data_IF_865919170230
#
_entry.id   IF_865919170230
#
_cell.length_a   1.000
_cell.length_b   1.000
_cell.length_c   1.000
_cell.angle_alpha   90.00
_cell.angle_beta   90.00
_cell.angle_gamma   90.00
#
_symmetry.space_group_name_H-M   'P 1'
#
loop_
_entity.id
_entity.type
_entity.pdbx_description
1 polymer ?
#
# COMPACT_ATOMS: atom_id res chain seq x y z
N UNK A 1 -6.97 1.10 31.87
CA UNK A 1 -7.88 1.15 33.26
C UNK A 1 -8.73 2.48 33.04
N UNK A 2 -10.12 2.80 33.47
CA UNK A 2 -10.21 4.00 33.71
C UNK A 2 -9.64 5.01 34.42
N UNK A 3 -9.97 6.29 34.44
CA UNK A 3 -9.57 7.71 35.38
C UNK A 3 -9.39 7.15 36.95
N UNK A 4 -10.55 6.02 37.25
CA UNK A 4 -10.69 5.82 38.92
C UNK A 4 -9.74 4.42 39.35
N UNK A 5 -9.04 3.83 38.34
CA UNK A 5 -8.37 2.53 38.30
C UNK A 5 -9.09 1.45 38.37
N UNK A 6 -10.16 1.58 37.49
CA UNK A 6 -11.03 0.30 37.45
C UNK A 6 -10.28 -0.22 35.80
N UNK A 7 -10.57 -1.71 35.60
CA UNK A 7 -10.25 -2.67 34.41
C UNK A 7 -11.40 -1.99 33.46
N UNK A 8 -11.26 -1.75 32.69
CA UNK A 8 -12.41 -1.27 31.47
C UNK A 8 -12.65 -2.44 30.33
N UNK A 9 -11.70 -3.16 30.16
CA UNK A 9 -11.97 -4.34 29.36
C UNK A 9 -10.98 -5.30 29.85
N UNK A 10 -11.10 -6.61 29.50
CA UNK A 10 -9.72 -7.86 29.51
C UNK A 10 -9.85 -8.05 27.98
N UNK A 11 -8.65 -8.48 27.45
CA UNK A 11 -8.59 -8.90 26.04
C UNK A 11 -8.02 -10.68 26.37
N UNK A 12 -8.37 -11.62 25.97
CA UNK A 12 -7.51 -12.89 26.18
C UNK A 12 -6.82 -13.30 24.32
N UNK A 13 -5.81 -13.80 24.62
CA UNK A 13 -4.68 -13.63 23.58
C UNK A 13 -4.58 -15.18 23.72
N UNK A 14 -4.58 -16.10 22.76
CA UNK A 14 -4.16 -17.50 22.41
C UNK A 14 -3.05 -17.77 21.53
N UNK A 15 -2.23 -18.64 22.05
CA UNK A 15 -1.80 -19.39 20.81
C UNK A 15 -1.53 -20.73 21.08
N UNK A 16 -1.45 -21.30 20.12
CA UNK A 16 -1.17 -23.49 20.14
C UNK A 16 0.31 -23.64 20.31
N UNK A 17 1.59 -22.71 20.09
CA UNK A 17 2.92 -22.76 20.66
C UNK A 17 2.77 -22.44 22.13
N UNK A 18 3.47 -23.82 22.70
CA UNK A 18 3.71 -23.69 24.30
C UNK A 18 4.61 -23.19 24.53
N UNK A 19 5.67 -23.15 23.75
CA UNK A 19 7.06 -22.64 23.72
C UNK A 19 7.28 -21.31 24.11
N UNK A 20 6.30 -20.16 23.18
CA UNK A 20 6.20 -18.77 22.67
C UNK A 20 5.63 -17.90 23.93
N UNK A 21 6.70 -17.12 24.22
CA UNK A 21 6.69 -15.82 25.06
C UNK A 21 5.23 -15.00 25.19
N UNK A 22 4.44 -14.88 26.39
CA UNK A 22 3.22 -14.09 26.09
C UNK A 22 3.50 -12.73 25.31
N UNK A 23 4.69 -11.70 25.91
CA UNK A 23 5.15 -10.81 24.46
C UNK A 23 5.44 -10.79 23.05
N UNK A 24 6.03 -12.19 23.18
CA UNK A 24 5.90 -12.55 21.60
C UNK A 24 4.26 -13.06 21.07
N UNK A 25 3.45 -13.52 21.90
CA UNK A 25 2.05 -13.92 21.28
C UNK A 25 1.61 -12.51 21.22
N UNK A 26 1.72 -11.43 21.97
CA UNK A 26 0.62 -9.99 21.73
C UNK A 26 1.49 -9.02 20.84
N UNK A 27 3.29 -9.35 20.37
CA UNK A 27 3.27 -8.41 19.40
C UNK A 27 2.84 -9.29 18.27
N UNK A 28 2.75 -10.59 17.59
CA UNK A 28 2.47 -11.44 16.75
C UNK A 28 0.59 -10.74 16.36
N UNK A 29 0.06 -10.61 17.19
CA UNK A 29 -1.26 -10.40 17.60
C UNK A 29 -1.72 -8.77 16.78
N UNK A 30 -0.63 -7.92 17.27
CA UNK A 30 -0.57 -6.46 16.86
C UNK A 30 -0.14 -6.24 15.65
N UNK A 31 0.65 -7.23 15.00
CA UNK A 31 1.16 -7.08 13.65
C UNK A 31 0.47 -7.80 12.67
N UNK A 32 -0.97 -8.66 13.43
CA UNK A 32 -2.12 -8.71 12.27
C UNK A 32 -2.65 -7.94 11.90
N UNK A 33 -2.65 -6.64 12.28
CA UNK A 33 -3.12 -5.60 11.63
C UNK A 33 -2.51 -4.71 10.28
N UNK A 34 -1.20 -5.72 10.23
CA UNK A 34 -0.71 -5.43 8.63
C UNK A 34 -1.36 -5.55 7.48
N UNK A 35 -2.25 -7.04 7.59
CA UNK A 35 -3.24 -7.64 6.62
C UNK A 35 -4.48 -6.57 6.36
N UNK A 36 -4.95 -5.62 7.03
CA UNK A 36 -5.97 -5.00 6.67
C UNK A 36 -5.32 -3.65 5.36
N UNK A 37 -4.09 -2.86 5.68
CA UNK A 37 -3.95 -2.43 4.96
C UNK A 37 -3.75 -2.93 3.37
N UNK A 38 -3.23 -4.44 2.96
CA UNK A 38 -3.42 -5.28 1.83
C UNK A 38 -4.91 -5.10 1.51
N UNK A 39 -5.65 -5.86 2.17
CA UNK A 39 -7.24 -5.77 1.74
C UNK A 39 -7.45 -4.31 1.62
N UNK A 40 -7.41 -3.25 2.43
CA UNK A 40 -7.64 -2.07 1.95
C UNK A 40 -7.14 -1.48 0.24
N UNK A 41 -5.61 -1.78 0.41
CA UNK A 41 -5.30 -1.26 -0.72
C UNK A 41 -5.90 -1.88 -1.87
N UNK A 42 -5.99 -3.52 -1.89
CA UNK A 42 -6.57 -4.25 -2.96
C UNK A 42 -7.92 -3.56 -3.56
N UNK A 43 -8.32 -3.84 -2.07
CA UNK A 43 -10.45 -3.35 -2.83
C UNK A 43 -10.20 -1.88 -3.64
N UNK A 44 -8.91 -1.02 -2.95
CA UNK A 44 -9.50 0.39 -2.90
C UNK A 44 -8.85 0.92 -4.67
N UNK A 45 -7.63 0.28 -4.86
CA UNK A 45 -6.72 0.17 -5.98
C UNK A 45 -6.30 -0.75 -6.68
N UNK A 46 -6.75 -1.88 -6.68
CA UNK A 46 -6.19 -3.03 -7.16
C UNK A 46 -7.74 -3.77 -7.84
N UNK A 47 -8.89 -3.40 -7.54
CA UNK A 47 -9.92 -3.92 -7.84
C UNK A 47 -10.19 -5.28 -7.42
N UNK A 48 -10.05 -5.18 -5.92
CA UNK A 48 -10.03 -6.60 -5.30
C UNK A 48 -11.76 -7.07 -5.18
N UNK A 49 -12.54 -6.09 -5.05
CA UNK A 49 -14.02 -6.38 -4.86
C UNK A 49 -14.52 -5.87 -6.22
N UNK A 50 -14.33 -5.67 -7.49
CA UNK A 50 -14.92 -5.51 -8.57
C UNK A 50 -14.88 -6.94 -9.64
N UNK A 51 -14.65 -8.22 -9.12
CA UNK A 51 -14.93 -9.42 -9.77
C UNK A 51 -16.25 -9.43 -10.26
N UNK A 52 -16.66 -10.20 -10.96
CA UNK A 52 -18.55 -10.64 -10.94
C UNK A 52 -18.27 -11.94 -11.95
N UNK A 53 -16.94 -12.44 -11.82
CA UNK A 53 -16.94 -14.07 -12.29
C UNK A 53 -18.04 -15.02 -11.50
N UNK A 54 -18.23 -15.66 -12.13
CA UNK A 54 -19.12 -17.21 -11.59
C UNK A 54 -18.35 -18.24 -11.26
N UNK A 55 -17.05 -18.22 -12.31
CA UNK A 55 -16.19 -19.39 -12.27
C UNK A 55 -15.02 -19.29 -10.79
N UNK A 56 -15.26 -20.48 -9.99
CA UNK A 56 -14.16 -20.51 -8.63
C UNK A 56 -12.62 -20.44 -9.93
N UNK A 57 -12.73 -20.73 -11.02
CA UNK A 57 -10.83 -20.56 -10.94
C UNK A 57 -11.03 -18.80 -11.43
N UNK A 58 -11.58 -18.30 -12.03
CA UNK A 58 -11.42 -17.19 -12.16
C UNK A 58 -11.49 -16.09 -11.16
N UNK A 59 -12.47 -16.38 -10.01
CA UNK A 59 -12.46 -15.56 -8.64
C UNK A 59 -10.94 -15.43 -8.30
N UNK A 60 -10.58 -17.46 -7.76
CA UNK A 60 -9.31 -17.76 -7.14
C UNK A 60 -8.10 -16.36 -8.32
N UNK A 61 -7.85 -16.86 -9.29
CA UNK A 61 -7.19 -16.11 -10.40
C UNK A 61 -7.51 -14.10 -10.15
N UNK A 62 -8.24 -14.12 -9.96
CA UNK A 62 -8.52 -12.24 -9.66
C UNK A 62 -8.11 -12.12 -8.08
N UNK A 63 -8.70 -12.46 -7.48
CA UNK A 63 -8.64 -12.39 -5.84
C UNK A 63 -6.51 -12.28 -5.84
N UNK A 64 -5.69 -13.27 -6.46
CA UNK A 64 -4.47 -13.69 -6.41
C UNK A 64 -3.87 -12.38 -6.78
N UNK A 65 -4.14 -12.18 -8.46
CA UNK A 65 -3.60 -10.64 -8.88
C UNK A 65 -4.06 -9.61 -8.36
N UNK A 66 -4.88 -8.88 -7.80
CA UNK A 66 -5.05 -8.37 -7.10
C UNK A 66 -4.00 -7.41 -6.10
N UNK A 67 -4.11 -8.96 -5.32
CA UNK A 67 -3.43 -8.72 -4.00
C UNK A 67 -2.02 -8.96 -4.19
N UNK A 68 -1.56 -9.43 -5.52
CA UNK A 68 0.01 -9.46 -6.22
C UNK A 68 0.03 -8.14 -6.29
N UNK A 69 -0.46 -7.67 -7.34
CA UNK A 69 -0.20 -6.02 -7.63
C UNK A 69 0.48 -4.93 -6.75
N UNK A 70 -0.53 -5.48 -5.34
CA UNK A 70 -0.34 -4.44 -3.97
C UNK A 70 0.72 -4.87 -3.64
N UNK A 71 1.27 -6.02 -3.53
CA UNK A 71 2.62 -6.77 -2.98
C UNK A 71 3.75 -6.41 -3.95
N UNK A 72 3.97 -6.41 -5.19
CA UNK A 72 4.74 -6.10 -6.18
C UNK A 72 5.02 -4.16 -6.32
N UNK A 73 3.98 -3.29 -5.96
CA UNK A 73 3.60 -2.15 -5.66
C UNK A 73 4.50 -1.78 -4.33
N UNK A 74 4.05 -2.60 -2.91
CA UNK A 74 4.73 -2.05 -2.19
C UNK A 74 6.58 -2.56 -2.27
N UNK A 75 6.83 -4.16 -2.83
CA UNK A 75 8.10 -4.33 -3.08
C UNK A 75 9.21 -3.14 -4.22
N UNK A 76 8.29 -2.79 -4.81
CA UNK A 76 9.25 -1.44 -6.03
C UNK A 76 9.51 -0.12 -5.09
N UNK A 77 8.67 0.00 -4.71
CA UNK A 77 8.51 1.34 -4.18
C UNK A 77 9.20 1.81 -2.47
N UNK A 78 9.06 0.41 -1.44
CA UNK A 78 9.21 0.55 -0.07
C UNK A 78 10.29 -0.57 0.01
N UNK A 79 10.14 -1.94 -0.63
CA UNK A 79 11.09 -2.78 0.00
C UNK A 79 12.63 -2.55 -0.62
N UNK A 80 12.68 -1.72 -1.51
CA UNK A 80 14.10 -1.36 -2.45
C UNK A 80 15.05 -0.33 -1.35
N UNK A 81 14.33 0.22 -0.38
CA UNK A 81 14.87 0.89 0.62
C UNK A 81 15.30 0.24 2.09
N UNK A 82 16.85 0.46 2.75
CA UNK A 82 16.84 -0.25 3.94
C UNK A 82 15.91 0.04 4.98
N UNK A 83 15.48 -0.47 6.38
CA UNK A 83 14.42 -0.70 6.82
C UNK A 83 14.12 0.71 7.60
N UNK A 84 15.85 1.26 7.95
CA UNK A 84 16.04 2.41 8.93
C UNK A 84 15.09 3.61 8.04
N UNK A 85 15.08 3.34 6.70
CA UNK A 85 15.13 4.96 5.79
C UNK A 85 13.85 4.41 4.63
N UNK A 86 13.21 3.50 5.07
CA UNK A 86 11.76 3.28 5.34
C UNK A 86 10.48 4.43 5.20
N UNK A 87 10.21 4.67 4.17
CA UNK A 87 9.07 5.72 4.42
C UNK A 87 7.64 4.64 4.40
N UNK A 88 7.11 5.69 4.74
CA UNK A 88 5.11 4.77 5.00
C UNK A 88 5.04 4.87 3.08
N UNK A 89 4.07 3.28 3.34
CA UNK A 89 3.66 3.11 1.60
C UNK A 89 2.46 3.36 2.00
N UNK A 90 1.89 4.26 0.82
CA UNK A 90 1.17 4.50 0.29
C UNK A 90 0.68 4.29 -1.35
N UNK A 91 -0.34 3.52 -1.48
CA UNK A 91 -0.58 2.94 -2.91
C UNK A 91 -1.61 3.98 -3.70
N UNK A 92 -2.52 4.69 -2.61
CA UNK A 92 -2.78 5.85 -3.60
C UNK A 92 -2.29 6.80 -3.93
N UNK A 93 -1.05 7.36 -3.62
CA UNK A 93 0.25 8.33 -4.08
C UNK A 93 1.30 7.81 -5.31
N UNK A 94 1.59 6.28 -5.32
CA UNK A 94 2.08 5.49 -6.38
C UNK A 94 1.09 5.20 -7.49
N UNK A 95 -0.40 5.48 -7.01
CA UNK A 95 -1.24 5.87 -8.29
C UNK A 95 -1.16 7.40 -8.85
N UNK A 96 -1.34 8.33 -7.92
CA UNK A 96 -1.22 9.63 -8.31
C UNK A 96 0.16 9.83 -9.00
N UNK A 97 1.20 9.28 -8.92
CA UNK A 97 1.92 9.63 -9.40
C UNK A 97 2.34 9.74 -10.78
N UNK A 98 1.82 8.12 -10.85
CA UNK A 98 1.61 7.12 -12.67
C UNK A 98 0.50 8.55 -12.69
N UNK A 99 -0.47 9.02 -12.53
CA UNK A 99 -1.36 9.62 -13.06
C UNK A 99 -0.95 10.86 -13.54
N UNK A 100 -0.16 11.53 -12.48
CA UNK A 100 0.74 12.69 -12.79
C UNK A 100 1.44 12.24 -14.25
N UNK A 101 2.58 11.60 -14.21
CA UNK A 101 3.66 11.14 -15.25
C UNK A 101 2.33 11.17 -17.01
N UNK A 102 1.70 10.52 -16.87
CA UNK A 102 0.51 10.25 -18.16
C UNK A 102 -0.13 11.72 -18.18
N UNK A 103 -0.42 12.47 -17.63
CA UNK A 103 -0.63 13.40 -18.06
C UNK A 103 0.04 14.47 -18.24
N UNK A 104 1.52 14.64 -17.87
CA UNK A 104 2.30 15.49 -18.20
C UNK A 104 2.92 14.85 -19.17
N UNK A 105 3.11 13.71 -20.19
CA UNK A 105 3.68 13.05 -21.09
C UNK A 105 2.45 12.99 -22.01
N UNK A 106 1.23 13.22 -22.10
CA UNK A 106 0.35 13.77 -22.88
C UNK A 106 0.63 14.97 -23.53
N UNK A 107 0.65 16.23 -22.41
CA UNK A 107 0.58 17.34 -22.27
C UNK A 107 1.91 17.11 -23.57
N UNK A 108 3.09 17.14 -22.96
CA UNK A 108 4.47 17.48 -23.65
C UNK A 108 4.25 16.55 -25.46
N UNK A 109 3.70 15.65 -25.66
CA UNK A 109 3.01 15.47 -26.58
C UNK A 109 2.35 15.66 -27.46
N UNK A 110 1.64 16.42 -27.01
CA UNK A 110 0.38 17.06 -27.76
C UNK A 110 0.93 18.20 -28.56
N UNK A 111 1.98 18.66 -27.47
CA UNK A 111 2.39 20.06 -27.92
C UNK A 111 3.71 20.03 -28.44
N UNK A 112 4.01 19.23 -28.99
CA UNK A 112 5.45 18.77 -29.49
C UNK A 112 6.56 19.21 -28.82
N UNK A 113 6.64 19.18 -27.77
CA UNK A 113 7.75 20.01 -26.68
C UNK A 113 8.71 18.49 -26.74
N UNK A 114 10.28 18.56 -26.83
CA UNK A 114 11.30 17.83 -26.52
C UNK A 114 11.15 17.37 -24.93
N UNK A 115 10.89 15.98 -24.95
CA UNK A 115 11.03 15.19 -24.00
C UNK A 115 12.37 15.58 -22.77
N UNK A 116 13.06 14.97 -23.56
CA UNK A 116 14.54 15.22 -23.21
C UNK A 116 15.05 16.39 -22.59
N UNK A 117 14.32 17.84 -22.57
CA UNK A 117 14.77 18.88 -21.88
C UNK A 117 15.13 19.28 -20.72
N UNK A 118 16.61 19.00 -20.08
CA UNK A 118 16.96 19.15 -18.75
C UNK A 118 15.90 19.68 -18.08
N UNK A 119 14.97 20.84 -18.30
CA UNK A 119 14.19 21.06 -17.19
C UNK A 119 12.68 21.01 -17.40
N UNK A 120 12.49 19.87 -18.20
CA UNK A 120 11.11 19.03 -18.36
C UNK A 120 11.78 17.75 -17.34
N UNK A 121 12.90 17.32 -16.86
CA UNK A 121 12.88 16.28 -16.11
C UNK A 121 13.48 16.62 -14.94
N UNK A 122 13.55 18.44 -14.23
CA UNK A 122 13.65 18.70 -13.16
C UNK A 122 12.24 19.27 -12.70
N UNK A 123 11.38 19.65 -13.50
CA UNK A 123 9.68 19.69 -13.64
C UNK A 123 8.81 18.69 -13.40
N UNK A 124 9.64 17.05 -13.74
CA UNK A 124 8.69 15.77 -13.80
C UNK A 124 8.88 15.55 -11.91
N UNK A 125 9.61 15.64 -11.61
CA UNK A 125 9.89 15.35 -10.08
C UNK A 125 8.48 15.83 -9.45
N UNK A 126 8.69 17.72 -9.55
CA UNK A 126 7.73 18.16 -8.77
C UNK A 126 6.42 18.00 -9.71
N UNK A 127 5.93 17.60 -10.64
CA UNK A 127 4.68 17.50 -10.68
C UNK A 127 4.07 15.81 -10.03
N UNK A 128 5.39 14.61 -10.52
CA UNK A 128 5.01 13.83 -9.26
C UNK A 128 4.01 13.84 -8.09
N UNK A 129 5.04 14.87 -7.66
CA UNK A 129 4.23 15.05 -6.21
C UNK A 129 3.34 15.64 -5.66
N UNK A 130 2.58 16.14 -7.37
CA UNK A 130 0.99 16.97 -6.75
C UNK A 130 0.10 15.93 -6.43
N UNK A 131 -0.62 16.55 -5.46
CA UNK A 131 -1.37 15.54 -4.87
C UNK A 131 -1.03 14.13 -4.12
N UNK A 132 0.19 13.69 -3.80
CA UNK A 132 0.55 12.94 -2.93
C UNK A 132 0.13 13.18 -1.45
N UNK A 133 -0.14 12.56 -0.83
CA UNK A 133 -0.85 12.93 0.89
C UNK A 133 0.59 11.94 1.56
N UNK A 134 0.93 11.02 1.69
CA UNK A 134 2.22 10.71 2.54
C UNK A 134 3.49 11.73 2.22
N UNK A 135 4.02 12.08 3.28
CA UNK A 135 5.21 12.88 3.31
C UNK A 135 6.83 11.86 3.79
#
# INVERSE_FOLDING_TARGET
MDNQGQVKSAKIYACTDMGMDAAEVLHAYQCRFQIEFLYRDGKQHAGLAHCQARSPQKLYFHLNTALTAVSLAKAAYCLSTPPQERKAFSMADVKTQYANDLLLDRFIATFGIGAQLSKINSIRERFRAIGKIAA
#
